data_IF_442912324989
#
_entry.id   IF_442912324989
#
_cell.length_a   1.000
_cell.length_b   1.000
_cell.length_c   1.000
_cell.angle_alpha   90.00
_cell.angle_beta   90.00
_cell.angle_gamma   90.00
#
_symmetry.space_group_name_H-M   'P 1'
#
loop_
_entity.id
_entity.type
_entity.pdbx_description
1 polymer ?
#
# COMPACT_ATOMS: atom_id res chain seq x y z
N UNK A 1 -23.44 8.36 51.34
CA UNK A 1 -22.23 8.11 51.24
C UNK A 1 -22.33 7.39 49.68
N UNK A 2 -22.37 8.29 48.15
CA UNK A 2 -22.86 7.84 47.35
C UNK A 2 -21.72 7.71 46.69
N UNK A 3 -21.35 6.01 46.68
CA UNK A 3 -20.42 5.92 45.67
C UNK A 3 -20.26 5.82 43.77
N UNK A 4 -19.02 6.57 43.45
CA UNK A 4 -19.19 7.04 42.54
C UNK A 4 -18.62 5.78 41.39
N UNK A 5 -19.21 5.67 40.33
CA UNK A 5 -19.73 4.42 38.96
C UNK A 5 -18.78 5.27 38.40
N UNK A 6 -17.32 5.51 37.80
CA UNK A 6 -16.94 5.19 36.69
C UNK A 6 -17.99 4.87 35.15
N UNK A 7 -17.73 5.51 34.22
CA UNK A 7 -18.21 5.28 32.77
C UNK A 7 -16.75 4.22 32.18
N UNK A 8 -17.06 2.74 32.20
CA UNK A 8 -16.12 2.00 31.50
C UNK A 8 -15.97 2.77 30.49
N UNK A 9 -14.85 2.78 29.76
CA UNK A 9 -13.97 2.81 28.90
C UNK A 9 -14.91 1.93 27.51
N UNK A 10 -14.95 2.09 26.42
CA UNK A 10 -15.57 1.70 25.39
C UNK A 10 -14.21 0.66 25.23
N UNK A 11 -14.25 -0.64 24.75
CA UNK A 11 -13.82 -1.24 24.03
C UNK A 11 -13.36 -1.34 22.49
N UNK A 12 -12.42 -0.94 22.33
CA UNK A 12 -11.92 -0.89 21.20
C UNK A 12 -11.85 -2.30 20.51
N UNK A 13 -12.63 -2.62 20.47
CA UNK A 13 -12.92 -4.80 19.56
C UNK A 13 -13.58 -4.14 17.99
N UNK A 14 -12.92 -3.02 17.60
CA UNK A 14 -13.98 -2.75 16.46
C UNK A 14 -12.88 -3.95 15.07
N UNK A 15 -13.42 -4.46 14.09
CA UNK A 15 -12.78 -5.06 13.31
C UNK A 15 -11.57 -3.72 12.47
N UNK A 16 -10.75 -3.85 12.17
CA UNK A 16 -9.65 -3.39 11.50
C UNK A 16 -10.17 -3.04 10.35
N UNK A 17 -10.14 -1.57 9.59
CA UNK A 17 -10.58 -1.05 8.72
C UNK A 17 -9.81 -1.37 7.39
N UNK A 18 -10.25 -1.59 6.24
CA UNK A 18 -9.46 -2.03 5.26
C UNK A 18 -7.96 -1.10 4.68
N UNK A 19 -7.92 -0.17 5.10
CA UNK A 19 -6.62 1.07 5.36
C UNK A 19 -5.54 0.54 6.60
N UNK A 20 -6.15 0.08 7.52
CA UNK A 20 -5.06 -0.55 8.42
C UNK A 20 -4.61 -1.91 8.10
N UNK A 21 -5.63 -3.01 8.05
CA UNK A 21 -5.17 -3.84 7.13
C UNK A 21 -4.03 -3.76 6.43
N UNK A 22 -4.48 -2.90 4.84
CA UNK A 22 -3.03 -2.63 4.11
C UNK A 22 -2.14 -1.87 4.99
N UNK A 23 -2.12 -1.12 5.70
CA UNK A 23 -1.29 -0.86 6.27
C UNK A 23 -0.22 -2.08 7.20
N UNK A 24 -0.88 -2.51 7.34
CA UNK A 24 -0.31 -3.63 8.44
C UNK A 24 0.79 -4.52 7.11
N UNK A 25 -0.07 -4.90 6.09
CA UNK A 25 0.30 -5.76 4.96
C UNK A 25 1.74 -5.31 4.75
N UNK A 26 1.79 -3.99 4.15
CA UNK A 26 2.57 -3.48 3.79
C UNK A 26 4.16 -3.40 4.23
N UNK A 27 3.46 -2.81 5.64
CA UNK A 27 4.82 -3.00 6.90
C UNK A 27 5.09 -4.65 6.90
N UNK A 28 4.64 -5.49 6.48
CA UNK A 28 5.36 -6.38 6.68
C UNK A 28 5.97 -7.33 5.76
N UNK A 29 5.70 -6.62 4.71
CA UNK A 29 6.40 -7.08 3.10
C UNK A 29 7.64 -6.31 3.36
N UNK A 30 7.55 -5.53 3.78
CA UNK A 30 8.51 -4.29 4.16
C UNK A 30 10.14 -4.60 4.86
N UNK A 31 9.35 -5.26 5.95
CA UNK A 31 9.71 -6.00 6.92
C UNK A 31 11.07 -7.53 6.48
N UNK A 32 9.95 -7.97 5.70
CA UNK A 32 10.82 -9.28 4.87
C UNK A 32 11.22 -8.89 4.06
N UNK A 33 11.43 -8.25 2.93
CA UNK A 33 12.89 -7.38 2.50
C UNK A 33 13.54 -6.91 3.16
N UNK A 34 13.16 -6.28 3.68
CA UNK A 34 15.02 -5.59 5.19
C UNK A 34 15.72 -7.12 5.24
N UNK A 35 14.62 -8.17 5.62
CA UNK A 35 15.43 -8.99 6.35
C UNK A 35 15.66 -10.54 5.00
N UNK A 36 15.56 -10.12 3.95
CA UNK A 36 15.52 -10.99 3.23
C UNK A 36 17.10 -11.37 3.24
N UNK A 37 18.05 -12.64 2.97
CA UNK A 37 19.26 -12.79 2.50
C UNK A 37 19.77 -12.21 0.96
N UNK A 38 20.93 -12.10 0.73
CA UNK A 38 21.20 -11.12 -0.41
C UNK A 38 21.10 -12.37 -1.66
N UNK A 39 21.60 -13.77 -1.12
CA UNK A 39 21.27 -14.92 -2.21
C UNK A 39 19.36 -14.87 -2.69
N UNK A 40 18.77 -14.78 -1.98
CA UNK A 40 17.29 -14.67 -2.02
C UNK A 40 16.82 -14.06 -2.69
N UNK A 41 17.42 -12.93 -3.57
CA UNK A 41 16.77 -12.17 -4.12
C UNK A 41 16.36 -12.58 -5.52
N UNK A 42 17.46 -13.08 -6.14
CA UNK A 42 17.11 -13.38 -7.76
C UNK A 42 16.78 -14.95 -7.56
N UNK A 43 15.93 -15.33 -6.60
CA UNK A 43 15.28 -16.25 -7.14
C UNK A 43 14.34 -16.30 -7.48
N UNK A 44 13.22 -17.60 -8.35
CA UNK A 44 12.36 -17.24 -8.95
C UNK A 44 11.25 -17.18 -8.52
N UNK A 45 10.41 -16.13 -8.95
CA UNK A 45 9.14 -15.88 -8.39
C UNK A 45 8.02 -15.38 -9.56
N UNK A 46 7.38 -16.70 -10.10
CA UNK A 46 6.36 -16.51 -11.29
C UNK A 46 5.12 -15.29 -10.31
N UNK A 47 4.55 -14.39 -11.40
CA UNK A 47 4.99 -14.05 -12.66
C UNK A 47 6.47 -12.97 -12.97
N UNK A 48 6.77 -12.90 -11.68
CA UNK A 48 7.80 -11.60 -11.80
C UNK A 48 9.10 -11.97 -12.01
N UNK A 49 9.43 -12.95 -12.84
CA UNK A 49 10.50 -13.35 -12.59
C UNK A 49 11.68 -13.56 -11.64
N UNK A 50 11.93 -12.97 -10.19
CA UNK A 50 12.26 -13.45 -9.15
C UNK A 50 11.96 -12.31 -8.33
N UNK A 51 12.50 -12.44 -7.02
CA UNK A 51 11.32 -11.48 -5.88
C UNK A 51 12.10 -10.50 -5.84
N UNK A 52 13.17 -9.86 -6.40
CA UNK A 52 13.43 -8.45 -6.02
C UNK A 52 12.74 -7.84 -7.31
N UNK A 53 12.21 -8.37 -8.32
CA UNK A 53 11.47 -7.90 -9.40
C UNK A 53 10.12 -8.05 -8.93
N UNK A 54 9.65 -8.85 -8.28
CA UNK A 54 8.24 -8.67 -7.26
C UNK A 54 8.15 -7.26 -6.71
N UNK A 55 9.37 -7.01 -5.60
CA UNK A 55 9.25 -5.97 -5.23
C UNK A 55 9.26 -4.57 -5.57
N UNK A 56 10.13 -4.55 -6.64
CA UNK A 56 10.06 -2.99 -7.17
C UNK A 56 8.45 -3.38 -7.84
N UNK A 57 8.47 -4.38 -8.78
CA UNK A 57 6.84 -4.06 -8.96
C UNK A 57 6.04 -3.98 -8.17
N UNK A 58 5.69 -4.21 -6.82
CA UNK A 58 5.00 -3.71 -5.94
C UNK A 58 5.08 -2.03 -5.57
N UNK A 59 6.32 -1.94 -5.60
CA UNK A 59 6.77 -0.78 -4.87
C UNK A 59 5.81 1.08 -6.19
N UNK A 60 6.35 0.00 -7.54
CA UNK A 60 5.67 1.06 -8.39
C UNK A 60 4.19 1.21 -8.89
N UNK A 61 4.10 -0.46 -8.62
CA UNK A 61 1.87 0.02 -8.21
C UNK A 61 1.86 0.68 -7.25
N UNK A 62 2.34 0.90 -6.08
CA UNK A 62 1.86 1.40 -4.73
C UNK A 62 2.05 2.97 -5.27
N UNK A 63 2.62 3.32 -5.82
CA UNK A 63 3.27 4.44 -6.10
C UNK A 63 2.33 5.00 -7.07
N UNK A 64 1.90 4.63 -8.01
CA UNK A 64 1.58 5.02 -9.06
C UNK A 64 0.02 5.08 -8.33
N UNK A 65 -0.69 4.18 -7.29
CA UNK A 65 -2.36 4.37 -7.01
C UNK A 65 -1.79 6.13 -5.68
N UNK A 66 -0.85 6.21 -5.33
CA UNK A 66 -0.81 7.56 -4.61
C UNK A 66 -1.02 8.62 -5.86
N UNK A 67 -0.01 8.22 -6.32
CA UNK A 67 0.00 9.31 -7.73
C UNK A 67 -1.65 9.70 -7.84
N UNK A 68 -2.04 8.98 -8.51
CA UNK A 68 -3.59 8.93 -8.79
C UNK A 68 -4.81 9.63 -7.88
N UNK A 69 -4.04 9.21 -6.83
CA UNK A 69 -5.15 10.03 -5.34
C UNK A 69 -5.02 10.57 -5.47
N UNK A 70 -3.62 11.72 -5.62
CA UNK A 70 -2.76 12.78 -5.79
C UNK A 70 -3.95 13.98 -6.44
N UNK A 71 -3.93 13.03 -7.49
CA UNK A 71 -4.51 14.32 -8.60
C UNK A 71 -6.31 13.56 -8.64
N UNK A 72 -6.81 13.11 -7.79
CA UNK A 72 -8.59 12.81 -7.86
C UNK A 72 -8.96 13.49 -8.47
N UNK A 73 -9.06 14.92 -7.97
CA UNK A 73 -9.90 15.76 -8.05
C UNK A 73 -9.79 17.11 -9.67
N UNK A 74 -7.98 16.66 -10.14
CA UNK A 74 -7.73 17.35 -11.15
C UNK A 74 -8.83 16.62 -12.51
N UNK A 75 -8.76 17.69 -13.09
CA UNK A 75 -9.58 17.06 -14.93
C UNK A 75 -8.55 16.31 -15.89
N UNK A 76 -7.60 16.08 -15.26
CA UNK A 76 -6.71 15.49 -16.28
C UNK A 76 -5.85 14.89 -15.53
N UNK A 77 -5.60 13.26 -15.79
CA UNK A 77 -4.62 12.64 -15.52
C UNK A 77 -3.41 13.10 -14.80
N UNK A 78 -2.55 12.67 -13.50
CA UNK A 78 -1.48 12.78 -13.55
C UNK A 78 -0.48 12.63 -14.57
N UNK A 79 0.74 13.34 -14.43
CA UNK A 79 1.92 12.85 -14.90
C UNK A 79 2.73 11.92 -14.33
N UNK A 80 2.37 10.81 -15.30
CA UNK A 80 2.98 9.67 -14.21
C UNK A 80 4.64 9.69 -13.93
N UNK A 81 4.89 9.64 -13.02
CA UNK A 81 6.42 9.46 -12.71
C UNK A 81 6.89 7.97 -12.66
N UNK A 82 8.08 7.76 -13.11
CA UNK A 82 8.55 6.35 -12.76
C UNK A 82 8.98 6.06 -11.25
N UNK A 83 8.74 5.46 -10.60
CA UNK A 83 9.60 5.22 -9.34
C UNK A 83 10.99 4.67 -9.83
N UNK A 84 12.07 5.10 -9.56
CA UNK A 84 13.42 5.00 -9.58
C UNK A 84 13.88 3.20 -8.84
N UNK A 85 14.49 2.33 -10.11
CA UNK A 85 14.70 1.17 -9.31
C UNK A 85 15.64 1.19 -8.54
N UNK A 86 15.40 1.12 -7.34
CA UNK A 86 17.27 1.04 -6.57
C UNK A 86 17.94 -0.51 -6.07
N UNK A 87 18.83 -0.50 -5.70
CA UNK A 87 19.16 -1.51 -5.07
C UNK A 87 18.80 -2.78 -3.85
N UNK A 88 18.74 -3.88 -4.17
CA UNK A 88 18.00 -4.76 -3.50
C UNK A 88 17.65 -4.53 -2.05
N UNK A 89 18.91 -4.29 -1.51
CA UNK A 89 18.41 -3.89 0.10
C UNK A 89 18.10 -2.53 0.63
N UNK A 90 18.03 -1.48 -0.74
CA UNK A 90 16.87 -0.61 -0.02
C UNK A 90 15.40 -1.02 -0.52
N UNK A 91 14.91 -2.33 -1.35
CA UNK A 91 13.98 -2.44 -1.73
C UNK A 91 12.80 -2.15 -0.43
N UNK A 92 12.93 -3.13 0.83
CA UNK A 92 12.29 -2.81 2.37
C UNK A 92 11.71 -1.46 2.27
N UNK A 93 12.72 -0.52 2.55
CA UNK A 93 12.77 0.69 2.68
C UNK A 93 11.76 1.74 1.50
N UNK A 94 12.14 1.55 0.13
CA UNK A 94 11.47 1.65 -0.84
C UNK A 94 9.48 1.52 -1.23
N UNK A 95 9.82 0.13 -0.65
CA UNK A 95 8.04 0.10 -0.14
C UNK A 95 7.23 0.26 0.66
N UNK A 96 8.00 1.02 2.53
CA UNK A 96 7.76 1.70 3.20
C UNK A 96 7.21 2.94 2.91
N UNK A 97 8.02 3.39 1.97
CA UNK A 97 7.78 4.98 1.66
C UNK A 97 6.69 5.02 0.58
N UNK A 98 6.82 4.46 -0.26
CA UNK A 98 5.74 4.60 -1.18
C UNK A 98 4.15 3.93 -0.77
N UNK A 99 4.08 3.36 0.53
CA UNK A 99 3.33 2.78 1.02
C UNK A 99 2.74 3.60 2.07
N UNK A 100 3.84 4.55 2.62
CA UNK A 100 3.06 5.87 3.49
C UNK A 100 2.68 6.61 2.63
N UNK A 101 3.03 6.86 1.49
CA UNK A 101 2.79 8.30 0.38
C UNK A 101 1.17 7.56 0.24
N UNK A 102 1.20 6.45 -0.07
CA UNK A 102 0.19 6.16 -0.74
C UNK A 102 -1.12 6.27 0.78
N UNK A 103 -0.63 5.94 1.77
CA UNK A 103 -1.97 5.84 2.97
C UNK A 103 -2.55 7.62 3.38
N UNK A 104 -1.03 7.92 3.43
CA UNK A 104 -1.36 9.40 3.66
C UNK A 104 -2.68 10.30 2.19
N UNK A 105 -1.96 9.89 1.11
CA UNK A 105 -3.14 10.43 -0.11
C UNK A 105 -4.19 9.85 -0.16
N UNK A 106 -4.61 8.52 0.42
CA UNK A 106 -5.49 8.28 0.60
C UNK A 106 -6.81 8.74 2.09
N UNK A 107 -5.68 8.91 3.10
CA UNK A 107 -6.27 9.26 4.13
C UNK A 107 -6.72 11.00 4.26
N UNK A 108 -6.52 11.80 3.05
CA UNK A 108 -6.91 13.24 2.64
C UNK A 108 -7.95 13.23 1.61
N UNK A 109 -8.37 12.11 1.16
CA UNK A 109 -9.85 12.37 0.40
C UNK A 109 -10.63 12.40 1.64
N UNK A 110 -12.21 13.20 1.18
CA UNK A 110 -12.67 13.96 1.84
C UNK A 110 -14.01 12.76 1.57
N UNK A 111 -14.40 11.67 0.59
CA UNK A 111 -15.07 10.26 1.05
C UNK A 111 -14.61 9.40 -0.09
N UNK A 112 -13.93 8.17 0.32
CA UNK A 112 -13.00 7.69 -0.70
C UNK A 112 -13.92 6.62 -1.05
N UNK A 113 -15.25 6.59 -0.60
CA UNK A 113 -16.15 5.28 -1.00
C UNK A 113 -16.74 5.88 -2.31
N UNK A 114 -16.69 7.19 -2.60
CA UNK A 114 -17.41 7.75 -3.55
C UNK A 114 -16.21 8.42 -4.47
N UNK A 115 -14.73 8.60 -4.33
CA UNK A 115 -14.40 9.46 -4.69
C UNK A 115 -13.63 8.48 -5.97
N UNK A 116 -13.90 8.66 -7.21
CA UNK A 116 -12.74 8.08 -8.71
C UNK A 116 -11.44 8.76 -8.38
N UNK A 117 -10.29 8.16 -8.55
CA UNK A 117 -9.09 8.55 -8.96
C UNK A 117 -8.49 7.71 -9.87
N UNK A 118 -7.38 8.51 -10.51
CA UNK A 118 -6.60 8.17 -11.71
C UNK A 118 -6.33 6.80 -11.96
N UNK A 119 -5.81 6.16 -12.90
CA UNK A 119 -5.01 5.15 -12.84
C UNK A 119 -4.64 4.98 -14.39
N UNK A 120 -3.10 4.24 -14.63
CA UNK A 120 -2.23 4.48 -15.64
C UNK A 120 -3.67 3.30 -16.78
N UNK A 121 -3.93 3.81 -17.88
CA UNK A 121 -4.63 2.88 -19.04
C UNK A 121 -5.73 2.71 -19.09
N UNK A 122 -6.28 2.93 -17.44
CA UNK A 122 -7.40 2.50 -17.32
C UNK A 122 -8.49 3.94 -17.01
N UNK A 123 -7.91 4.63 -17.08
CA UNK A 123 -9.05 5.91 -16.74
C UNK A 123 -9.07 6.21 -15.37
N UNK A 124 -10.61 6.45 -15.16
CA UNK A 124 -10.70 6.92 -13.24
C UNK A 124 -11.43 5.61 -12.86
N UNK A 125 -10.95 5.47 -11.95
CA UNK A 125 -11.59 3.95 -10.95
C UNK A 125 -11.42 4.04 -9.62
N UNK A 126 -12.74 3.60 -8.98
CA UNK A 126 -13.43 3.73 -7.53
C UNK A 126 -11.69 3.82 -6.67
N UNK A 127 -11.31 4.97 -5.86
CA UNK A 127 -10.27 4.66 -4.97
C UNK A 127 -10.11 3.33 -3.94
N UNK A 128 -11.59 2.31 -3.36
CA UNK A 128 -11.67 1.71 -2.93
C UNK A 128 -11.07 0.23 -3.51
N UNK A 129 -11.73 0.09 -4.59
CA UNK A 129 -11.09 -0.86 -5.50
C UNK A 129 -9.71 -0.83 -5.95
N UNK A 130 -8.90 0.33 -6.16
CA UNK A 130 -7.29 0.54 -6.62
C UNK A 130 -6.88 0.24 -5.31
N UNK A 131 -7.81 0.48 -3.76
CA UNK A 131 -6.98 -0.28 -2.54
C UNK A 131 -6.80 -1.28 -2.39
N UNK A 132 -8.32 -2.05 -2.56
CA UNK A 132 -8.24 -3.59 -2.60
C UNK A 132 -7.57 -4.16 -3.44
N UNK A 133 -7.20 -3.86 -4.86
CA UNK A 133 -6.30 -4.13 -5.64
C UNK A 133 -4.90 -4.58 -5.30
N UNK A 134 -4.46 -3.51 -4.86
CA UNK A 134 -2.75 -3.09 -3.89
C UNK A 134 -2.71 -4.04 -2.38
N UNK A 135 -4.03 -4.05 -2.25
CA UNK A 135 -3.89 -5.17 -0.54
C UNK A 135 -4.28 -6.42 -1.25
N UNK A 136 -4.52 -7.07 -1.95
CA UNK A 136 -4.56 -7.91 -2.74
C UNK A 136 -2.91 -8.30 -2.84
N UNK A 137 -2.38 -7.71 -3.88
CA UNK A 137 -1.03 -7.85 -4.43
C UNK A 137 -0.03 -7.73 -3.35
N UNK A 138 -0.38 -6.97 -2.50
CA UNK A 138 0.57 -7.05 -1.41
C UNK A 138 0.56 -8.20 -0.21
N UNK A 139 -0.84 -8.91 -0.28
CA UNK A 139 -1.34 -10.25 0.37
C UNK A 139 0.01 -10.85 -0.30
N UNK A 140 -0.60 -11.47 -1.69
CA UNK A 140 0.03 -12.41 -2.48
C UNK A 140 1.78 -12.56 -2.32
N UNK A 141 2.03 -11.33 -2.49
CA UNK A 141 3.46 -11.01 -2.00
C UNK A 141 3.68 -11.28 -1.12
N UNK A 142 3.75 -10.92 0.38
CA UNK A 142 3.78 -11.64 1.39
C UNK A 142 3.77 -13.04 1.56
N UNK A 143 3.14 -13.47 0.96
CA UNK A 143 3.03 -15.27 1.39
C UNK A 143 4.04 -15.69 0.60
N UNK A 144 4.76 -15.30 -0.36
CA UNK A 144 5.69 -15.57 -0.96
C UNK A 144 7.33 -15.20 -0.90
N UNK A 145 7.44 -14.41 -0.45
CA UNK A 145 8.56 -13.85 0.89
C UNK A 145 8.77 -14.92 1.80
#
# INVERSE_FOLDING_TARGET
>A
MTSSTKPGEHSADGEPSAVEVLAGELAKVADGYRRLPHSKFSLRLEPYGDRAQAGHWLAAQVAMVAQGIERWDSPQPPRWRELPTLGVFALGDQIAVVGNDLLAAYRALKDPRETLIWTPGEGRVPAEKAMAAVLDSTTALRRAL
#
